data_IF_751270940364
#
_entry.id   IF_751270940364
#
_cell.length_a   1.000
_cell.length_b   1.000
_cell.length_c   1.000
_cell.angle_alpha   90.00
_cell.angle_beta   90.00
_cell.angle_gamma   90.00
#
_symmetry.space_group_name_H-M   'P 1'
#
loop_
_entity.id
_entity.type
_entity.pdbx_description
1 polymer ?
#
# COMPACT_ATOMS: atom_id res chain seq x y z
N UNK A 1 -33.46 -21.97 1.46
CA UNK A 1 -32.20 -21.15 0.64
C UNK A 1 -31.37 -20.10 2.01
N UNK A 2 -31.88 -19.62 2.86
CA UNK A 2 -31.38 -18.22 3.62
C UNK A 2 -30.49 -18.70 4.90
N UNK A 3 -30.00 -19.69 5.02
CA UNK A 3 -28.91 -20.70 5.69
C UNK A 3 -27.53 -20.51 5.30
N UNK A 4 -27.60 -20.96 4.15
CA UNK A 4 -26.28 -20.85 3.39
C UNK A 4 -25.93 -19.34 3.00
N UNK A 5 -26.85 -18.26 2.36
CA UNK A 5 -26.49 -17.13 2.60
C UNK A 5 -25.96 -16.30 3.61
N UNK A 6 -26.86 -16.36 5.03
CA UNK A 6 -26.27 -16.06 6.28
C UNK A 6 -24.70 -16.65 6.37
N UNK A 7 -23.99 -17.81 6.03
CA UNK A 7 -22.37 -18.34 6.22
C UNK A 7 -21.41 -17.60 5.79
N UNK A 8 -22.00 -17.47 4.00
CA UNK A 8 -21.15 -16.83 3.09
C UNK A 8 -20.67 -15.86 3.10
N UNK A 9 -21.76 -15.12 3.57
CA UNK A 9 -21.87 -13.21 3.67
C UNK A 9 -20.38 -13.35 4.44
N UNK A 10 -19.93 -13.48 5.73
CA UNK A 10 -19.23 -13.18 6.73
C UNK A 10 -17.83 -13.66 6.52
N UNK A 11 -18.25 -15.25 5.69
CA UNK A 11 -16.37 -15.10 5.29
C UNK A 11 -16.13 -14.54 3.99
N UNK A 12 -17.10 -13.87 3.00
CA UNK A 12 -17.19 -13.17 1.97
C UNK A 12 -15.93 -11.82 2.46
N UNK A 13 -17.22 -11.40 3.93
CA UNK A 13 -16.25 -10.08 4.63
C UNK A 13 -14.82 -10.24 5.57
N UNK A 14 -14.68 -11.87 5.90
CA UNK A 14 -13.54 -11.80 6.58
C UNK A 14 -12.39 -12.12 5.55
N UNK A 15 -13.02 -12.25 4.38
CA UNK A 15 -11.72 -12.84 3.17
C UNK A 15 -10.99 -11.38 2.66
N UNK A 16 -11.99 -10.70 2.81
CA UNK A 16 -11.74 -9.05 2.08
C UNK A 16 -11.41 -7.95 3.38
N UNK A 17 -11.12 -8.45 4.38
CA UNK A 17 -10.48 -7.79 5.71
C UNK A 17 -9.22 -7.95 5.98
N UNK A 18 -8.87 -9.53 5.36
CA UNK A 18 -7.48 -10.12 5.66
C UNK A 18 -6.36 -9.53 4.56
N UNK A 19 -7.29 -9.44 3.47
CA UNK A 19 -6.43 -8.74 2.51
C UNK A 19 -6.12 -7.06 2.33
N UNK A 20 -7.29 -6.54 2.93
CA UNK A 20 -7.18 -4.78 3.27
C UNK A 20 -5.99 -5.07 4.84
N UNK A 21 -5.02 -5.63 5.38
CA UNK A 21 -4.08 -5.20 6.37
C UNK A 21 -3.04 -5.50 5.76
N UNK A 22 -2.13 -6.02 4.69
CA UNK A 22 -0.87 -5.73 4.49
C UNK A 22 -0.91 -4.05 3.88
N UNK A 23 -2.05 -3.70 3.06
CA UNK A 23 -2.19 -2.62 2.58
C UNK A 23 -2.28 -1.17 3.45
N UNK A 24 -2.75 -1.38 4.66
CA UNK A 24 -2.62 -0.23 5.65
C UNK A 24 -1.64 -0.17 6.39
N UNK A 25 -0.88 -1.84 6.38
CA UNK A 25 0.44 -1.85 6.79
C UNK A 25 1.61 -0.97 6.32
N UNK A 26 1.86 -1.35 4.66
CA UNK A 26 2.22 -0.54 3.98
C UNK A 26 1.79 0.96 3.77
N UNK A 27 0.67 1.22 3.69
CA UNK A 27 0.45 2.47 4.41
C UNK A 27 1.10 3.68 5.17
N UNK A 28 1.17 2.96 6.49
CA UNK A 28 1.16 3.31 7.62
C UNK A 28 2.68 3.38 7.44
N UNK A 29 3.41 2.23 7.12
CA UNK A 29 5.35 2.59 7.10
C UNK A 29 5.94 3.36 6.12
N UNK A 30 5.09 3.63 4.90
CA UNK A 30 5.85 4.27 3.51
C UNK A 30 5.03 6.31 4.71
N UNK A 31 3.68 6.14 4.62
CA UNK A 31 3.70 7.78 4.85
C UNK A 31 3.32 7.95 6.49
N UNK A 32 3.65 7.54 7.29
CA UNK A 32 3.87 7.91 8.73
C UNK A 32 4.57 9.36 9.09
N UNK A 33 5.63 9.22 8.08
CA UNK A 33 7.08 10.38 8.55
C UNK A 33 7.65 10.96 7.21
N UNK A 34 6.05 10.77 6.15
CA UNK A 34 6.64 11.30 4.70
C UNK A 34 6.46 12.66 4.40
N UNK A 35 6.74 13.77 4.27
CA UNK A 35 6.34 15.10 3.34
C UNK A 35 6.15 14.86 1.94
N UNK A 36 4.81 15.29 1.89
CA UNK A 36 4.48 15.10 0.31
C UNK A 36 4.54 16.42 -0.63
N UNK A 37 5.13 17.26 0.36
CA UNK A 37 5.31 18.58 -0.51
C UNK A 37 7.11 18.75 -0.28
N UNK A 38 8.04 17.59 -0.05
CA UNK A 38 9.71 17.94 -0.65
C UNK A 38 9.26 17.17 -2.01
N UNK A 39 10.22 17.70 -2.76
CA UNK A 39 10.51 17.08 -4.04
C UNK A 39 11.19 15.76 -3.95
N UNK A 40 10.43 14.76 -4.56
CA UNK A 40 10.98 13.24 -4.72
C UNK A 40 12.07 13.35 -5.36
N UNK A 41 13.41 13.79 -4.56
CA UNK A 41 15.04 13.06 -5.22
C UNK A 41 16.06 12.65 -4.64
N UNK A 42 16.54 12.13 -4.54
CA UNK A 42 17.90 11.73 -3.97
C UNK A 42 18.85 12.64 -3.51
N UNK A 43 19.03 13.86 -4.30
CA UNK A 43 19.82 14.80 -4.05
C UNK A 43 19.40 15.88 -4.58
N UNK A 44 19.87 17.46 -4.15
CA UNK A 44 18.91 18.57 -5.04
C UNK A 44 19.57 18.63 -6.45
N UNK A 45 20.46 18.35 -6.86
CA UNK A 45 21.00 17.87 -8.16
C UNK A 45 20.21 17.56 -9.31
N UNK A 46 19.53 16.51 -8.67
CA UNK A 46 19.11 14.99 -9.02
C UNK A 46 17.68 15.94 -10.42
N UNK A 47 17.38 15.94 -11.62
CA UNK A 47 16.22 16.41 -12.18
C UNK A 47 15.10 15.18 -11.79
N UNK A 48 14.40 15.80 -11.70
CA UNK A 48 12.47 14.88 -11.56
C UNK A 48 12.02 14.94 -12.69
N UNK A 49 11.48 14.12 -13.97
CA UNK A 49 10.33 14.05 -14.70
C UNK A 49 9.27 13.98 -14.44
N UNK A 50 8.57 14.86 -14.73
CA UNK A 50 7.57 14.90 -14.49
C UNK A 50 6.13 13.92 -15.39
N UNK A 51 5.95 13.18 -15.84
CA UNK A 51 5.15 12.37 -16.50
C UNK A 51 5.48 11.66 -15.84
N UNK A 52 6.79 10.44 -15.57
CA UNK A 52 6.83 9.10 -15.10
C UNK A 52 8.16 9.50 -13.88
N UNK A 53 8.30 9.57 -12.68
CA UNK A 53 9.66 9.58 -11.75
C UNK A 53 9.48 8.87 -10.92
N UNK A 54 10.52 8.16 -10.66
CA UNK A 54 10.63 7.56 -9.37
C UNK A 54 11.06 7.95 -8.05
N UNK A 55 9.99 7.64 -6.85
CA UNK A 55 10.56 8.17 -5.21
C UNK A 55 10.92 7.30 -5.32
N UNK A 56 12.34 6.93 -4.58
CA UNK A 56 13.32 6.12 -3.80
C UNK A 56 12.84 5.90 -2.64
N UNK A 57 11.35 6.95 -1.60
CA UNK A 57 10.80 6.64 -0.61
C UNK A 57 10.21 5.79 -0.65
N UNK A 58 9.10 5.82 -1.52
CA UNK A 58 8.25 4.93 -1.71
C UNK A 58 8.53 3.44 -2.61
N UNK A 59 9.47 2.80 -1.90
CA UNK A 59 10.50 1.25 -2.12
C UNK A 59 10.05 0.84 -0.35
N UNK A 60 9.49 -0.68 -1.11
CA UNK A 60 9.91 -1.99 -0.43
C UNK A 60 9.84 -3.19 -0.58
N UNK A 61 9.88 -4.18 0.28
CA UNK A 61 10.25 -5.37 -0.19
C UNK A 61 9.27 -6.28 0.37
N UNK A 62 8.15 -6.63 -1.67
CA UNK A 62 6.66 -7.45 -1.36
C UNK A 62 6.16 -8.52 -0.44
N UNK A 63 7.29 -9.07 -0.04
CA UNK A 63 7.93 -9.77 1.42
C UNK A 63 6.94 -9.58 2.67
N UNK A 64 7.16 -8.57 2.78
CA UNK A 64 6.98 -7.80 4.33
C UNK A 64 5.73 -7.25 4.12
N UNK A 65 5.05 -7.20 3.09
CA UNK A 65 3.19 -6.36 3.07
C UNK A 65 3.14 -7.63 2.21
N UNK A 66 2.75 -8.88 2.44
CA UNK A 66 1.63 -9.68 1.43
C UNK A 66 1.37 -10.05 0.01
N UNK A 67 3.20 -9.33 -0.05
CA UNK A 67 2.93 -9.60 -1.50
C UNK A 67 2.63 -8.54 -2.57
N UNK A 68 2.85 -7.88 -1.92
CA UNK A 68 2.07 -5.88 -2.93
C UNK A 68 3.53 -5.65 -4.03
N UNK A 69 3.25 -5.35 -4.83
CA UNK A 69 4.55 -4.99 -6.31
C UNK A 69 4.17 -3.48 -6.03
#
# INVERSE_FOLDING_TARGET
MRALDLLLLPCCLCSLYVVGEGEKKLMKDLFSNHNLKVRPAASPQVKVVVREWTDHRLSWNPKDHDGIE
#
